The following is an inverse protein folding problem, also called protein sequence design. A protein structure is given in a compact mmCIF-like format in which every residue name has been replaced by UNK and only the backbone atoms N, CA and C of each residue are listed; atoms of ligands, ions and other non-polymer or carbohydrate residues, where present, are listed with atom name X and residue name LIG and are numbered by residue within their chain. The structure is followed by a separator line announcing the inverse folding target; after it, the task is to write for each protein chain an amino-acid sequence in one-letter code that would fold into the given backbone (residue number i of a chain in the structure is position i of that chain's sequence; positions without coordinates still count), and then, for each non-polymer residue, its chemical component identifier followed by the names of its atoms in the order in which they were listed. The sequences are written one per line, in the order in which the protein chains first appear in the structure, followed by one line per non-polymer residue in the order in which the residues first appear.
data_IF_319346896552
#
_entry.id   IF_319346896552
#
_cell.length_a   1.000
_cell.length_b   1.000
_cell.length_c   1.000
_cell.angle_alpha   90.00
_cell.angle_beta   90.00
_cell.angle_gamma   90.00
#
_symmetry.space_group_name_H-M   'P 1'
#
loop_
_entity.id
_entity.type
_entity.pdbx_description
1 polymer ?
#
# COMPACT_ATOMS: atom_id res chain seq x y z
N UNK A 1 15.19 -0.70 -11.27
CA UNK A 1 14.78 -0.80 -9.51
C UNK A 1 15.15 -2.38 -9.25
N UNK A 2 15.24 -2.17 -8.21
CA UNK A 2 14.91 -3.24 -7.35
C UNK A 2 13.88 -3.34 -6.46
N UNK A 3 12.69 -3.86 -6.14
CA UNK A 3 11.70 -3.77 -5.59
C UNK A 3 11.39 -4.80 -4.56
N UNK A 4 11.41 -5.24 -3.08
CA UNK A 4 11.39 -5.69 -2.24
C UNK A 4 10.10 -5.73 -1.06
N UNK A 5 9.29 -6.87 -1.20
CA UNK A 5 8.27 -7.16 -0.35
C UNK A 5 8.68 -7.53 1.38
N UNK A 6 8.92 -7.34 1.99
CA UNK A 6 9.15 -7.45 3.35
C UNK A 6 8.50 -7.85 4.69
N UNK A 7 8.49 -9.15 5.05
CA UNK A 7 7.24 -9.31 5.72
C UNK A 7 7.78 -10.08 7.18
N UNK A 8 9.22 -9.89 7.56
CA UNK A 8 10.04 -10.05 8.99
C UNK A 8 9.80 -8.98 9.45
N UNK A 9 10.56 -9.50 10.91
CA UNK A 9 10.24 -8.00 11.69
C UNK A 9 12.00 -7.39 12.04
N UNK A 10 11.66 -5.95 12.28
CA UNK A 10 12.32 -4.80 12.56
C UNK A 10 14.04 -5.29 12.74
N UNK A 11 14.37 -6.55 13.56
CA UNK A 11 15.67 -6.65 13.64
C UNK A 11 16.13 -7.79 12.89
N UNK A 12 15.36 -8.43 12.06
CA UNK A 12 16.42 -9.52 11.26
C UNK A 12 16.36 -8.81 9.83
N UNK A 13 16.34 -7.60 9.70
CA UNK A 13 16.45 -6.64 7.87
C UNK A 13 18.26 -6.45 8.43
N UNK A 14 18.28 -6.35 9.28
CA UNK A 14 19.95 -5.85 9.92
C UNK A 14 20.48 -6.68 9.44
N UNK A 15 20.22 -8.19 8.98
CA UNK A 15 20.99 -9.42 8.66
C UNK A 15 21.28 -9.47 6.87
N UNK A 16 20.24 -8.49 6.31
CA UNK A 16 20.40 -8.19 4.59
C UNK A 16 21.60 -7.56 4.30
N UNK A 17 22.15 -7.75 3.22
CA UNK A 17 22.79 -6.19 2.50
C UNK A 17 22.07 -5.80 1.60
N UNK A 18 21.38 -4.82 1.74
CA UNK A 18 20.48 -3.84 1.00
C UNK A 18 21.24 -2.98 0.24
N UNK A 19 22.65 -3.11 -0.36
CA UNK A 19 23.30 -2.18 -1.11
C UNK A 19 22.54 -2.38 -2.41
N UNK A 20 22.07 -3.37 -3.45
CA UNK A 20 21.39 -3.41 -4.39
C UNK A 20 19.69 -3.33 -3.84
N UNK A 21 18.84 -2.77 -3.28
CA UNK A 21 17.47 -2.71 -2.91
C UNK A 21 17.45 -1.21 -2.83
N UNK A 22 16.35 -0.49 -4.32
CA UNK A 22 16.08 0.30 -4.24
C UNK A 22 15.02 0.82 -3.08
N UNK A 23 14.21 -0.25 -3.06
CA UNK A 23 12.71 0.02 -2.27
C UNK A 23 12.60 -0.97 -1.57
N UNK A 24 12.07 -0.93 -0.56
CA UNK A 24 11.39 -1.90 0.28
C UNK A 24 10.11 -1.35 0.92
N UNK A 25 9.30 -2.25 0.58
CA UNK A 25 7.75 -2.52 0.64
C UNK A 25 7.80 -3.22 2.14
N UNK A 26 7.28 -2.56 2.91
CA UNK A 26 6.62 -3.33 4.35
C UNK A 26 5.32 -3.95 4.21
N UNK A 27 5.68 -5.37 4.32
CA UNK A 27 4.09 -5.89 4.51
C UNK A 27 3.67 -6.44 5.39
N UNK A 28 2.57 -6.46 6.09
CA UNK A 28 1.46 -5.44 5.63
C UNK A 28 0.68 -4.93 6.70
N UNK A 29 -0.10 -4.00 6.29
CA UNK A 29 -1.05 -3.16 7.12
C UNK A 29 -2.34 -3.26 6.58
N UNK A 30 -3.44 -3.02 7.57
CA UNK A 30 -4.62 -3.67 7.26
C UNK A 30 -5.27 -2.34 7.75
N UNK A 31 -6.83 -2.22 7.37
CA UNK A 31 -8.13 -1.19 8.02
C UNK A 31 -8.28 -1.77 8.71
N UNK A 32 -7.81 -0.68 9.61
CA UNK A 32 -8.75 -0.60 10.67
C UNK A 32 -10.31 0.61 11.09
N UNK A 33 -11.31 0.40 10.45
CA UNK A 33 -12.64 1.16 10.29
C UNK A 33 -11.99 1.32 9.09
N UNK A 34 -12.17 2.59 8.31
CA UNK A 34 -11.77 3.07 7.30
C UNK A 34 -10.30 3.58 7.31
N UNK A 35 -9.67 3.32 8.02
CA UNK A 35 -8.29 4.25 8.36
C UNK A 35 -7.29 3.09 8.06
N UNK A 36 -5.95 3.18 7.07
CA UNK A 36 -5.24 1.95 7.50
C UNK A 36 -4.34 2.74 9.01
N UNK A 37 -3.67 1.32 9.19
CA UNK A 37 -3.70 1.21 10.53
C UNK A 37 -2.00 0.77 10.79
N UNK A 38 -1.34 0.84 12.19
CA UNK A 38 -0.31 0.08 12.32
C UNK A 38 -0.81 -1.19 13.18
N UNK A 39 -1.15 -2.27 13.34
CA UNK A 39 -1.55 -3.34 13.55
C UNK A 39 -1.47 -3.33 15.09
N UNK A 40 -0.49 -3.19 15.58
CA UNK A 40 0.20 -3.93 16.69
C UNK A 40 1.76 -3.31 17.25
N UNK A 41 2.19 -3.19 18.27
CA UNK A 41 3.15 -2.74 18.20
C UNK A 41 4.41 -3.12 17.69
N UNK A 42 4.21 -4.26 17.35
CA UNK A 42 5.41 -5.04 17.04
C UNK A 42 5.15 -4.65 15.32
N UNK A 43 4.65 -4.60 14.58
CA UNK A 43 4.61 -3.67 13.41
C UNK A 43 5.09 -2.70 13.45
N UNK A 44 4.67 -1.70 14.31
CA UNK A 44 5.62 -0.34 14.33
C UNK A 44 7.18 -0.40 14.56
N UNK A 45 7.34 -1.30 15.24
CA UNK A 45 8.76 -1.68 15.67
C UNK A 45 9.34 -2.07 14.14
N UNK A 46 8.77 -3.07 13.89
CA UNK A 46 9.52 -3.65 12.90
C UNK A 46 9.58 -2.01 11.83
N UNK A 47 8.41 -1.45 11.17
CA UNK A 47 8.48 -0.34 10.32
C UNK A 47 9.78 0.29 10.51
N UNK A 48 9.38 0.81 12.16
CA UNK A 48 10.49 1.61 12.22
C UNK A 48 12.16 1.48 12.01
N UNK A 49 12.42 0.22 12.14
CA UNK A 49 13.73 -0.62 12.11
C UNK A 49 14.14 -0.99 10.37
N UNK A 50 13.00 -1.34 9.23
CA UNK A 50 13.01 -0.82 7.97
C UNK A 50 13.78 0.55 7.94
N UNK A 51 12.69 1.53 8.92
CA UNK A 51 12.86 2.87 8.02
C UNK A 51 14.48 3.32 8.61
N UNK A 52 14.62 2.20 9.41
CA UNK A 52 16.36 2.79 10.53
C UNK A 52 17.60 2.41 9.28
N UNK A 53 17.10 1.96 8.59
CA UNK A 53 18.01 1.12 7.58
C UNK A 53 18.74 2.12 6.50
N UNK A 54 17.48 3.31 5.84
CA UNK A 54 17.90 4.87 5.89
C UNK A 54 19.02 5.08 5.95
N UNK A 55 19.65 4.88 7.22
CA UNK A 55 20.99 5.87 7.77
C UNK A 55 22.14 4.65 6.93
N UNK A 56 21.78 3.92 6.67
CA UNK A 56 23.06 2.85 6.04
C UNK A 56 22.92 2.81 4.32
N UNK A 57 21.87 3.25 4.30
CA UNK A 57 20.91 3.15 3.13
C UNK A 57 20.55 4.18 2.00
N UNK A 58 21.26 5.35 2.53
CA UNK A 58 20.64 6.90 2.03
C UNK A 58 19.83 6.84 0.55
N UNK A 59 20.03 5.87 -0.29
CA UNK A 59 18.85 5.93 -1.61
C UNK A 59 17.66 4.79 -1.24
N UNK A 60 17.86 4.16 -0.32
CA UNK A 60 16.45 3.70 0.30
C UNK A 60 15.45 3.83 0.25
N UNK A 61 14.38 3.50 -0.39
CA UNK A 61 12.90 4.10 -0.70
C UNK A 61 12.00 3.04 0.63
N UNK A 62 11.46 3.36 1.31
CA UNK A 62 10.57 2.38 2.49
C UNK A 62 9.05 2.94 2.32
N UNK A 63 8.26 2.00 1.55
CA UNK A 63 6.74 1.70 1.49
C UNK A 63 6.20 1.36 2.40
N UNK A 64 4.74 1.76 3.15
CA UNK A 64 4.17 1.13 3.67
C UNK A 64 3.03 -0.09 2.74
N UNK A 65 2.50 -1.07 2.77
CA UNK A 65 1.94 -1.77 1.93
C UNK A 65 0.48 -1.98 2.66
N UNK A 66 -1.01 -1.75 2.21
CA UNK A 66 -2.24 -2.31 2.15
C UNK A 66 -2.63 -3.30 1.75
N UNK A 67 -2.90 -4.52 2.91
CA UNK A 67 -3.86 -5.60 2.25
C UNK A 67 -2.92 -6.78 2.33
N UNK A 68 -2.09 -7.71 0.80
CA UNK A 68 -1.94 -8.59 0.92
C UNK A 68 -2.83 -9.84 0.50
N UNK A 69 -2.48 -10.73 -0.06
CA UNK A 69 -3.31 -11.94 0.00
C UNK A 69 -4.51 -12.67 1.34
N UNK A 70 -6.05 -12.02 1.62
CA UNK A 70 -6.42 -11.85 2.60
C UNK A 70 -6.36 -11.01 3.27
N UNK A 71 -5.14 -10.12 3.24
CA UNK A 71 -5.77 -8.39 4.29
C UNK A 71 -6.73 -7.79 3.74
N UNK A 72 -7.20 -7.62 2.46
CA UNK A 72 -7.92 -6.57 2.08
C UNK A 72 -9.43 -7.07 2.21
N UNK A 73 -9.63 -7.60 3.38
CA UNK A 73 -11.70 -8.54 3.60
C UNK A 73 -12.46 -7.41 2.98
N UNK A 74 -12.05 -5.92 3.75
CA UNK A 74 -13.30 -5.12 3.96
C UNK A 74 -12.71 -3.98 3.21
N UNK A 75 -11.61 -3.64 2.23
CA UNK A 75 -11.86 -2.84 1.17
C UNK A 75 -12.72 -2.79 0.07
N UNK A 76 -13.47 -3.57 -0.75
CA UNK A 76 -14.21 -3.18 -1.17
C UNK A 76 -16.04 -2.41 -0.52
N UNK A 77 -15.94 -3.06 0.66
CA UNK A 77 -17.13 -1.83 1.13
C UNK A 77 -16.61 -0.92 1.87
N UNK A 78 -15.28 -0.60 2.71
CA UNK A 78 -14.92 0.71 2.59
C UNK A 78 -14.75 1.97 1.60
N UNK A 79 -14.16 1.43 0.75
CA UNK A 79 -13.66 2.24 -0.61
C UNK A 79 -14.95 2.65 -1.56
N UNK A 80 -16.11 1.49 -0.95
CA UNK A 80 -17.64 1.89 -1.82
C UNK A 80 -18.05 3.35 -1.54
N UNK A 81 -17.42 4.10 -0.22
CA UNK A 81 -17.79 4.99 0.56
C UNK A 81 -16.53 6.37 -0.13
N UNK A 82 -17.50 7.46 -0.31
CA UNK A 82 -16.48 8.55 -0.30
C UNK A 82 -15.71 9.08 0.93
N UNK A 83 -15.74 8.81 2.26
CA UNK A 83 -15.71 8.85 3.26
C UNK A 83 -14.58 7.76 4.03
N UNK A 84 -15.08 6.56 3.46
CA UNK A 84 -14.19 5.61 3.81
C UNK A 84 -13.01 5.70 3.00
N UNK A 85 -12.91 6.10 1.56
CA UNK A 85 -11.71 6.70 0.94
C UNK A 85 -10.65 7.69 1.65
N UNK A 86 -11.53 8.91 2.07
CA UNK A 86 -10.82 9.89 2.64
C UNK A 86 -10.41 10.25 3.71
N UNK A 87 -11.13 9.02 4.70
CA UNK A 87 -10.23 8.58 5.73
C UNK A 87 -9.03 7.80 5.52
N UNK A 88 -8.45 6.82 4.18
CA UNK A 88 -7.94 5.87 3.96
C UNK A 88 -6.30 6.91 4.04
N UNK A 89 -7.16 7.98 2.44
CA UNK A 89 -5.80 8.88 2.15
C UNK A 89 -5.03 9.06 3.22
N UNK A 90 -6.32 10.13 4.35
CA UNK A 90 -5.45 11.07 5.45
C UNK A 90 -4.85 10.33 6.27
N UNK A 91 -4.82 8.96 6.80
CA UNK A 91 -4.20 8.13 7.30
C UNK A 91 -3.92 7.78 7.33
N UNK A 92 -3.31 7.18 5.48
CA UNK A 92 -2.16 6.86 4.78
C UNK A 92 -1.17 7.85 4.74
N UNK A 93 -1.43 9.30 4.74
CA UNK A 93 -0.54 10.37 4.88
C UNK A 93 -0.05 10.78 6.01
N UNK A 94 -0.77 10.16 6.89
CA UNK A 94 -0.46 10.80 8.67
C UNK A 94 0.24 9.45 8.67
N UNK A 95 0.50 8.51 8.60
CA UNK A 95 1.44 6.78 8.71
C UNK A 95 2.88 7.28 8.14
N UNK A 96 2.99 7.90 6.63
CA UNK A 96 3.99 7.95 5.78
C UNK A 96 4.37 9.00 6.69
N UNK A 97 3.86 10.49 7.38
CA UNK A 97 4.72 11.45 7.66
C UNK A 97 5.00 10.54 9.28
N UNK A 98 4.42 10.18 10.21
CA UNK A 98 4.68 9.69 11.47
C UNK A 98 6.12 8.61 11.35
N UNK A 99 6.04 7.92 10.40
CA UNK A 99 7.27 6.81 10.40
C UNK A 99 8.42 7.29 9.45
N UNK A 100 8.09 8.24 8.97
CA UNK A 100 9.19 8.78 8.01
C UNK A 100 9.29 8.05 6.84
N UNK A 101 8.48 7.45 6.40
CA UNK A 101 7.96 6.09 5.07
C UNK A 101 8.52 7.20 3.91
N UNK A 102 8.37 6.59 2.52
CA UNK A 102 8.58 7.27 1.41
C UNK A 102 7.02 7.01 0.69
N UNK A 103 6.69 6.15 1.07
CA UNK A 103 4.93 6.09 0.45
C UNK A 103 4.23 4.72 0.37
N UNK A 104 2.97 4.79 0.03
CA UNK A 104 2.17 3.43 -0.12
C UNK A 104 2.34 2.60 -1.31
N UNK A 105 2.05 1.64 -0.78
CA UNK A 105 1.79 0.45 -2.00
C UNK A 105 0.38 0.08 -1.55
N UNK A 106 -0.44 -0.20 -2.44
CA UNK A 106 -1.52 -0.96 -2.77
C UNK A 106 -1.72 -2.33 -3.14
N UNK A 107 -1.12 -3.15 -2.34
CA UNK A 107 -1.96 -4.70 -2.54
C UNK A 107 -3.07 -5.73 -2.13
N UNK A 108 -4.46 -4.39 -3.01
CA UNK A 108 -5.57 -4.98 -2.77
C UNK A 108 -6.12 -6.08 -4.25
N UNK A 109 -5.92 -7.08 -3.33
CA UNK A 109 -6.76 -7.97 -3.93
C UNK A 109 -8.32 -8.75 -3.97
N UNK A 110 -8.42 -8.27 -5.16
CA UNK A 110 -8.82 -7.46 -6.28
C UNK A 110 -9.77 -6.71 -6.24
N UNK A 111 -9.57 -5.21 -6.43
CA UNK A 111 -10.62 -4.57 -6.85
C UNK A 111 -11.33 -5.40 -8.35
N UNK A 112 -13.00 -5.28 -8.43
CA UNK A 112 -14.19 -5.33 -9.11
C UNK A 112 -14.06 -7.24 -9.32
N UNK A 113 -13.06 -7.88 -9.04
CA UNK A 113 -13.24 -9.15 -9.50
C UNK A 113 -12.79 -10.03 -8.32
N UNK A 114 -13.15 -11.07 -8.48
CA UNK A 114 -12.99 -12.24 -7.26
C UNK A 114 -11.69 -12.19 -7.23
N UNK A 115 -11.11 -12.19 -5.21
CA UNK A 115 -9.77 -12.53 -5.25
C UNK A 115 -9.51 -13.39 -4.05
N UNK A 116 -9.29 -13.38 -2.80
CA UNK A 116 -9.12 -14.47 -1.75
C UNK A 116 -10.90 -14.63 -1.07
N UNK A 117 -10.55 -15.95 -1.37
CA UNK A 117 -12.25 -16.37 -0.67
C UNK A 117 -12.95 -16.08 0.38
N UNK A 118 -14.38 -15.52 -0.24
CA UNK A 118 -15.00 -14.44 0.83
C UNK A 118 -15.05 -13.41 1.02
N UNK A 119 -14.17 -12.76 0.65
CA UNK A 119 -13.74 -11.20 0.04
C UNK A 119 -14.85 -10.90 -0.37
N UNK A 120 -15.07 -9.84 -0.37
CA UNK A 120 -16.61 -8.36 -1.10
C UNK A 120 -15.64 -8.30 -1.86
N UNK A 121 -16.38 -8.04 -3.33
CA UNK A 121 -15.98 -7.08 -4.60
C UNK A 121 -17.11 -6.91 -5.48
N UNK A 122 -17.17 -5.77 -6.04
CA UNK A 122 -18.02 -5.08 -6.85
C UNK A 122 -17.81 -4.57 -8.33
N UNK A 123 -18.37 -4.53 -8.97
CA UNK A 123 -17.73 -3.68 -10.31
C UNK A 123 -17.48 -1.92 -10.15
N UNK A 124 -18.08 -1.52 -9.35
CA UNK A 124 -17.96 0.09 -8.96
C UNK A 124 -16.33 0.32 -8.29
N UNK A 125 -15.93 -1.03 -7.92
CA UNK A 125 -14.35 -1.02 -7.07
C UNK A 125 -13.18 -0.75 -8.01
N UNK A 126 -13.55 -0.67 -9.32
CA UNK A 126 -12.65 -0.26 -10.24
C UNK A 126 -12.39 1.07 -10.49
N UNK A 127 -13.91 1.55 -10.43
CA UNK A 127 -13.92 3.55 -10.54
C UNK A 127 -13.58 3.73 -8.88
N UNK A 128 -14.11 3.10 -7.62
CA UNK A 128 -13.34 3.56 -6.29
C UNK A 128 -11.95 3.56 -6.33
N UNK A 129 -10.95 2.57 -6.75
CA UNK A 129 -9.87 2.34 -6.78
C UNK A 129 -9.29 3.80 -7.82
N UNK A 130 -9.41 4.00 -8.53
CA UNK A 130 -9.32 5.58 -9.07
C UNK A 130 -9.51 6.44 -8.71
N UNK A 131 -10.67 6.82 -8.06
CA UNK A 131 -10.56 7.71 -6.78
C UNK A 131 -9.78 8.13 -5.55
N UNK A 132 -10.13 6.53 -5.22
CA UNK A 132 -8.79 6.24 -4.21
C UNK A 132 -7.55 6.81 -4.27
N UNK A 133 -7.07 6.90 -5.49
CA UNK A 133 -5.17 6.78 -5.80
C UNK A 133 -5.52 8.80 -6.24
N UNK A 134 -6.70 9.01 -6.54
CA UNK A 134 -6.85 10.55 -6.55
C UNK A 134 -6.45 11.16 -5.18
N UNK A 135 -7.37 10.76 -4.47
CA UNK A 135 -7.07 10.92 -2.68
C UNK A 135 -6.10 11.37 -2.45
N UNK A 136 -5.25 9.76 -2.33
CA UNK A 136 -4.01 9.52 -1.94
C UNK A 136 -3.40 10.83 -2.68
N UNK A 137 -3.14 10.72 -3.63
CA UNK A 137 -2.09 12.09 -4.62
C UNK A 137 -2.69 13.22 -3.20
N UNK A 138 -3.90 13.56 -3.48
CA UNK A 138 -4.47 14.99 -2.92
C UNK A 138 -3.74 15.19 -1.47
N UNK A 139 -3.35 14.14 -0.32
CA UNK A 139 -3.13 14.01 0.89
C UNK A 139 -1.99 14.07 1.17
N UNK A 140 -1.01 12.66 0.30
CA UNK A 140 0.58 12.76 -0.17
C UNK A 140 1.13 13.83 0.19
N UNK A 141 2.31 14.18 0.19
CA UNK A 141 3.51 15.34 -0.11
C UNK A 141 3.77 15.08 -1.36
N UNK A 142 4.06 16.23 -2.30
CA UNK A 142 5.04 15.73 -3.42
C UNK A 142 6.16 15.14 -3.19
N UNK A 143 6.37 13.97 -3.93
CA UNK A 143 7.74 12.97 -3.80
C UNK A 143 7.03 12.44 -3.11
N UNK A 144 6.02 11.68 -2.48
CA UNK A 144 5.66 10.49 -1.70
C UNK A 144 5.35 9.59 -3.10
N UNK A 145 6.31 7.92 -2.48
CA UNK A 145 6.10 6.97 -3.47
C UNK A 145 4.39 6.56 -3.48
N UNK A 146 3.32 6.30 -4.86
CA UNK A 146 2.50 5.45 -4.71
C UNK A 146 2.70 4.52 -5.83
N UNK A 147 2.26 3.73 -5.45
CA UNK A 147 2.37 1.89 -6.33
C UNK A 147 1.80 0.75 -5.47
N UNK A 148 1.41 0.32 -7.06
CA UNK A 148 0.07 -0.99 -6.58
C UNK A 148 0.51 -2.06 -7.02
N UNK A 149 0.27 -3.73 -6.31
CA UNK A 149 0.47 -4.72 -6.52
C UNK A 149 -0.94 -5.18 -7.95
N UNK A 150 -0.44 -5.14 -9.30
CA UNK A 150 -0.89 -5.42 -10.02
C UNK A 150 -0.64 -7.08 -10.78
N UNK A 151 -2.00 -7.83 -10.59
CA UNK A 151 -2.56 -8.81 -10.69
C UNK A 151 -2.02 -9.38 -12.60
N UNK A 152 -1.27 -10.48 -12.64
CA UNK A 152 -0.38 -10.33 -14.14
C UNK A 152 -1.37 -10.92 -14.52
N UNK A 153 -2.71 -11.19 -14.52
CA UNK A 153 -3.82 -11.97 -15.47
C UNK A 153 -4.63 -11.12 -16.30
N UNK A 154 -5.28 -11.43 -17.50
CA UNK A 154 -5.95 -11.01 -18.23
C UNK A 154 -7.45 -10.80 -17.51
N UNK A 155 -8.24 -11.15 -16.71
CA UNK A 155 -9.43 -10.89 -15.92
C UNK A 155 -8.95 -9.48 -15.28
N UNK A 156 -7.99 -9.59 -14.67
CA UNK A 156 -7.05 -8.03 -13.85
C UNK A 156 -7.32 -6.86 -14.64
N UNK A 157 -6.23 -7.03 -15.70
CA UNK A 157 -5.89 -5.85 -17.03
C UNK A 157 -7.50 -5.81 -17.23
N UNK A 158 -8.11 -6.23 -17.95
CA UNK A 158 -10.04 -5.87 -18.38
C UNK A 158 -10.65 -5.31 -17.10
N UNK A 159 -10.81 -5.69 -16.31
CA UNK A 159 -11.96 -5.65 -15.02
C UNK A 159 -11.77 -4.42 -14.20
N UNK A 160 -10.21 -4.91 -13.53
CA UNK A 160 -9.84 -4.23 -12.23
C UNK A 160 -9.30 -2.93 -12.33
N UNK A 161 -8.80 -2.22 -13.08
CA UNK A 161 -8.27 -0.93 -13.56
C UNK A 161 -8.52 -0.01 -14.56
N UNK A 162 -8.90 1.28 -14.02
CA UNK A 162 -8.71 2.01 -15.30
C UNK A 162 -7.26 2.71 -15.35
N UNK A 163 -7.04 1.73 -16.32
CA UNK A 163 -5.01 1.66 -16.64
C UNK A 163 -4.72 3.55 -16.59
N UNK A 164 -5.73 4.25 -17.86
CA UNK A 164 -5.63 5.43 -18.37
C UNK A 164 -5.68 6.29 -17.34
N UNK A 165 -6.51 6.55 -16.03
CA UNK A 165 -6.99 7.20 -15.29
C UNK A 165 -5.42 6.93 -14.14
N UNK A 166 -5.53 5.68 -13.75
CA UNK A 166 -4.63 5.63 -13.29
C UNK A 166 -2.83 5.36 -12.61
N UNK A 167 -2.46 5.05 -14.19
CA UNK A 167 -0.98 5.31 -14.37
C UNK A 167 -0.35 6.22 -14.29
N UNK A 168 -0.98 7.49 -14.72
CA UNK A 168 -0.12 8.80 -14.91
C UNK A 168 -0.20 9.02 -13.32
N UNK A 169 -0.56 8.57 -12.34
CA UNK A 169 -0.77 8.82 -10.90
C UNK A 169 0.27 8.15 -9.86
N UNK A 170 0.56 6.99 -10.73
CA UNK A 170 1.58 6.06 -10.26
C UNK A 170 2.90 6.58 -10.50
N UNK A 171 3.83 6.14 -9.58
CA UNK A 171 5.04 5.94 -9.84
C UNK A 171 6.18 5.29 -11.13
#
# INVERSE_FOLDING_TARGET
KVIAYYTGNGEIINEFDLSGVDQIIYSFLHLKGNELAIDNKADSISLLGIVDQKNNYPNLKVLVSLGGWGGCKTCSDVFNTEEGRDDFAKSTARIIEEYDADGIDLDWEYPAISGFPGHTYRPEDKDNFTDLVVRLRKYMKKGDILSFAAGGFDRFFDNSIDWKKVMPLID
#
